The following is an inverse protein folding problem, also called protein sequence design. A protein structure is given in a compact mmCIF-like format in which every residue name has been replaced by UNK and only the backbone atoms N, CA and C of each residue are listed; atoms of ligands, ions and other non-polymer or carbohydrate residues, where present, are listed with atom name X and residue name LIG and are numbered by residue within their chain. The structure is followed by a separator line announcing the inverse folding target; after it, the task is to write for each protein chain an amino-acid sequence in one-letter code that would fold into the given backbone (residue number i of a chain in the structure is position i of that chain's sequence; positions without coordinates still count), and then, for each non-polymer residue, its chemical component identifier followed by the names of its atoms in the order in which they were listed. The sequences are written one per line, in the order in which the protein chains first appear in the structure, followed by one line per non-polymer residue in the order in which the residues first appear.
data_IF_406213478666
#
_entry.id   IF_406213478666
#
_cell.length_a   1.000
_cell.length_b   1.000
_cell.length_c   1.000
_cell.angle_alpha   90.00
_cell.angle_beta   90.00
_cell.angle_gamma   90.00
#
_symmetry.space_group_name_H-M   'P 1'
#
loop_
_entity.id
_entity.type
_entity.pdbx_description
1 polymer ?
#
# COMPACT_ATOMS: atom_id res chain seq x y z
N UNK A 1 -45.34 39.88 6.80
CA UNK A 1 -44.54 38.37 6.48
C UNK A 1 -43.70 38.16 5.43
N UNK A 2 -42.20 38.41 5.87
CA UNK A 2 -41.21 37.92 4.39
C UNK A 2 -40.62 36.56 4.51
N UNK A 3 -40.39 35.63 4.20
CA UNK A 3 -39.79 34.42 4.65
C UNK A 3 -38.92 34.48 3.81
N UNK A 4 -37.19 34.63 4.17
CA UNK A 4 -36.33 34.48 3.56
C UNK A 4 -35.66 33.20 3.24
N UNK A 5 -35.27 32.66 2.12
CA UNK A 5 -35.01 31.16 1.53
C UNK A 5 -33.73 31.12 1.34
N UNK A 6 -33.10 30.16 2.72
CA UNK A 6 -31.51 30.08 2.73
C UNK A 6 -31.04 28.38 1.56
N UNK A 7 -30.72 28.99 0.80
CA UNK A 7 -29.73 27.46 -0.39
C UNK A 7 -28.63 27.84 0.89
N UNK A 8 -28.88 26.75 0.79
CA UNK A 8 -27.14 25.86 1.42
C UNK A 8 -26.73 24.91 0.41
N UNK A 9 -25.69 25.91 -0.10
CA UNK A 9 -25.02 24.26 -1.05
C UNK A 9 -24.04 23.59 -0.29
N UNK A 10 -24.36 22.52 -0.58
CA UNK A 10 -23.59 21.04 -0.05
C UNK A 10 -23.10 21.01 -0.94
N UNK A 11 -21.65 21.92 -0.69
CA UNK A 11 -20.59 21.31 -1.45
C UNK A 11 -20.15 19.51 -1.19
N UNK A 12 -20.18 19.09 -1.86
CA UNK A 12 -19.48 17.48 -2.54
C UNK A 12 -18.03 18.19 -2.43
N UNK A 13 -17.31 17.60 -1.55
CA UNK A 13 -15.85 17.37 -1.64
C UNK A 13 -15.77 16.11 -1.71
N UNK A 14 -15.33 15.47 -2.82
CA UNK A 14 -14.93 14.59 -3.57
C UNK A 14 -13.57 14.13 -3.15
N UNK A 15 -13.74 13.28 -2.20
CA UNK A 15 -11.53 12.81 -1.89
C UNK A 15 -10.97 12.33 -2.78
N UNK A 16 -10.38 13.31 -3.36
CA UNK A 16 -9.81 13.02 -5.10
C UNK A 16 -8.17 12.06 -3.98
N UNK A 17 -8.43 10.64 -4.07
CA UNK A 17 -7.51 9.73 -4.31
C UNK A 17 -6.47 9.65 -5.32
N UNK A 18 -5.66 9.74 -4.91
CA UNK A 18 -4.20 9.52 -6.04
C UNK A 18 -4.34 8.21 -6.89
N UNK A 19 -4.72 8.64 -8.18
CA UNK A 19 -4.53 7.19 -8.58
C UNK A 19 -3.30 7.28 -9.35
N UNK A 20 -2.50 6.82 -9.03
CA UNK A 20 -1.07 6.60 -9.79
C UNK A 20 -1.20 5.88 -10.69
N UNK A 21 -1.14 6.27 -12.02
CA UNK A 21 -0.99 5.40 -13.70
C UNK A 21 0.67 5.16 -13.70
N UNK A 22 0.48 4.02 -14.04
CA UNK A 22 1.98 3.54 -13.98
C UNK A 22 2.04 2.95 -15.67
N UNK A 23 2.30 3.65 -16.54
CA UNK A 23 2.69 2.93 -17.82
C UNK A 23 3.83 2.18 -18.04
N UNK A 24 3.40 0.97 -18.62
CA UNK A 24 4.19 0.13 -18.77
C UNK A 24 4.67 0.08 -20.09
N UNK A 25 5.77 0.91 -20.71
CA UNK A 25 6.54 0.89 -21.21
C UNK A 25 8.15 0.93 -21.18
N UNK A 26 8.53 -0.33 -20.97
CA UNK A 26 10.29 -0.55 -21.25
C UNK A 26 10.37 -0.89 -22.45
N UNK A 27 10.89 0.10 -23.27
CA UNK A 27 11.90 0.32 -24.67
C UNK A 27 12.51 -1.04 -24.63
N UNK A 28 12.51 -2.25 -24.57
CA UNK A 28 13.35 -3.34 -24.86
C UNK A 28 14.06 -2.93 -26.19
N UNK A 29 15.46 -2.11 -26.01
CA UNK A 29 16.05 -2.55 -27.40
C UNK A 29 16.07 -3.98 -27.36
N UNK A 30 15.61 -4.80 -28.71
CA UNK A 30 15.91 -6.17 -28.85
C UNK A 30 17.32 -5.94 -29.73
N UNK A 31 18.58 -5.76 -29.50
CA UNK A 31 19.57 -5.86 -30.34
C UNK A 31 19.16 -7.29 -30.31
N UNK A 32 19.48 -7.95 -31.68
CA UNK A 32 19.00 -9.11 -32.32
C UNK A 32 20.29 -10.02 -32.11
N UNK A 33 21.66 -9.58 -32.14
CA UNK A 33 22.77 -10.44 -32.08
C UNK A 33 23.12 -11.48 -31.11
N UNK A 34 22.12 -11.76 -30.03
CA UNK A 34 22.95 -12.43 -29.36
C UNK A 34 21.61 -13.76 -28.32
N UNK A 35 21.17 -13.99 -29.61
CA UNK A 35 20.19 -15.75 -29.65
C UNK A 35 21.68 -16.97 -28.81
N UNK A 36 21.20 -17.32 -27.59
CA UNK A 36 21.99 -18.28 -27.11
C UNK A 36 22.65 -17.41 -25.84
N UNK A 37 22.17 -18.41 -24.34
CA UNK A 37 22.59 -17.65 -23.49
C UNK A 37 22.33 -16.59 -22.57
N UNK A 38 20.55 -16.18 -23.03
CA UNK A 38 19.92 -15.59 -22.24
C UNK A 38 19.33 -15.97 -20.80
N UNK A 39 19.71 -16.32 -19.76
CA UNK A 39 19.51 -16.67 -18.37
C UNK A 39 18.03 -15.44 -18.34
N UNK A 40 16.84 -15.80 -18.10
CA UNK A 40 15.89 -14.93 -17.98
C UNK A 40 15.70 -14.49 -16.43
N UNK A 41 17.00 -13.27 -16.61
CA UNK A 41 16.95 -12.00 -15.85
C UNK A 41 15.25 -11.67 -15.45
N UNK A 42 15.52 -11.39 -14.28
CA UNK A 42 13.48 -11.32 -14.26
C UNK A 42 13.48 -9.65 -14.21
N UNK A 43 12.93 -9.65 -16.02
CA UNK A 43 12.99 -8.10 -15.90
C UNK A 43 11.72 -7.73 -15.23
N UNK A 44 11.96 -7.16 -14.39
CA UNK A 44 10.42 -6.06 -13.25
C UNK A 44 10.37 -5.74 -14.67
N UNK A 45 8.84 -5.58 -14.93
CA UNK A 45 8.14 -4.82 -15.22
C UNK A 45 7.86 -3.21 -14.80
N UNK A 46 7.97 -3.20 -13.70
CA UNK A 46 8.06 -1.83 -13.01
C UNK A 46 9.33 -1.22 -12.73
N UNK A 47 9.94 0.06 -13.05
CA UNK A 47 11.06 1.00 -12.89
C UNK A 47 11.28 1.18 -11.50
N UNK A 48 12.62 1.19 -10.85
CA UNK A 48 13.12 2.10 -10.14
C UNK A 48 12.65 3.07 -9.73
N UNK A 49 12.22 4.00 -10.21
CA UNK A 49 10.94 5.47 -10.02
C UNK A 49 9.83 5.18 -9.98
N UNK A 50 8.83 4.25 -10.49
CA UNK A 50 7.92 3.51 -10.81
C UNK A 50 7.59 3.23 -9.13
N UNK A 51 8.43 2.40 -8.45
CA UNK A 51 8.69 1.49 -7.26
C UNK A 51 9.11 2.89 -6.08
N UNK A 52 10.15 3.62 -6.43
CA UNK A 52 9.88 5.10 -5.24
C UNK A 52 8.88 5.43 -5.03
N UNK A 53 7.80 5.91 -6.31
CA UNK A 53 6.53 6.72 -6.14
C UNK A 53 5.96 6.15 -5.17
N UNK A 54 5.59 4.61 -5.40
CA UNK A 54 4.05 3.84 -4.78
C UNK A 54 5.14 3.77 -3.58
N UNK A 55 6.05 3.59 -3.32
CA UNK A 55 6.54 4.00 -1.78
C UNK A 55 6.58 4.77 -1.25
N UNK A 56 6.85 6.13 -1.77
CA UNK A 56 6.25 7.69 -1.20
C UNK A 56 5.35 7.80 -1.25
N UNK A 57 3.90 7.00 -1.56
CA UNK A 57 2.21 7.52 -1.68
C UNK A 57 2.33 6.67 -0.51
N UNK A 58 2.67 5.30 0.27
CA UNK A 58 2.39 5.22 1.47
C UNK A 58 2.85 5.64 2.52
N UNK A 59 1.87 5.70 3.83
CA UNK A 59 2.30 6.07 4.55
C UNK A 59 1.56 5.48 5.90
N UNK A 60 2.10 5.05 7.11
CA UNK A 60 1.57 4.18 8.27
C UNK A 60 1.56 5.10 9.93
N UNK A 61 1.28 5.76 10.14
CA UNK A 61 1.39 6.78 11.41
C UNK A 61 0.29 6.38 12.31
N UNK A 62 0.65 7.30 13.57
CA UNK A 62 -0.11 7.07 14.97
C UNK A 62 -1.36 8.24 14.71
N UNK A 63 -2.49 8.04 14.66
CA UNK A 63 -3.94 9.09 15.04
C UNK A 63 -3.13 9.84 16.03
N UNK A 64 -4.40 10.72 16.26
CA UNK A 64 -4.34 11.56 17.26
C UNK A 64 -4.68 11.08 18.46
N UNK A 65 -5.64 9.91 18.54
CA UNK A 65 -6.21 8.65 19.64
C UNK A 65 -4.90 8.17 20.05
N UNK A 66 -4.16 8.00 19.09
CA UNK A 66 -2.67 6.78 18.67
C UNK A 66 -1.38 7.08 19.66
N UNK A 67 -1.51 9.11 18.97
CA UNK A 67 -0.29 10.00 19.99
C UNK A 67 -0.60 9.85 21.86
N UNK A 68 -2.14 9.80 22.27
CA UNK A 68 -1.95 10.04 23.71
C UNK A 68 -1.82 8.76 24.01
N UNK A 69 -1.55 8.11 23.64
CA UNK A 69 -0.64 6.59 24.04
C UNK A 69 0.62 6.14 24.33
N UNK A 70 0.68 5.85 25.43
CA UNK A 70 2.56 5.09 25.32
C UNK A 70 2.71 4.33 24.44
N UNK A 71 4.25 3.90 24.61
CA UNK A 71 4.77 3.08 23.24
C UNK A 71 4.18 1.74 23.42
N UNK A 72 4.46 1.00 24.73
CA UNK A 72 3.48 0.26 25.40
C UNK A 72 2.27 -0.63 24.75
N UNK A 73 1.74 0.85 25.09
CA UNK A 73 -0.11 0.64 25.07
C UNK A 73 -0.28 -0.10 23.63
N UNK A 74 1.04 1.61 22.05
CA UNK A 74 0.57 1.17 21.54
C UNK A 74 0.87 -0.53 20.74
N UNK A 75 1.68 -1.07 21.08
CA UNK A 75 2.53 -2.04 20.74
C UNK A 75 1.35 -3.24 20.88
N UNK A 76 0.76 -3.04 22.58
CA UNK A 76 -0.41 -4.02 22.83
C UNK A 76 -1.48 -4.28 21.94
N UNK A 77 -1.73 -3.18 21.40
CA UNK A 77 -2.84 -2.68 20.83
C UNK A 77 -2.29 -3.59 19.51
N UNK A 78 -1.23 -3.36 18.77
CA UNK A 78 -0.81 -3.42 17.80
C UNK A 78 -0.87 -5.37 17.94
N UNK A 79 -0.27 -5.87 18.85
CA UNK A 79 -0.41 -7.08 18.36
C UNK A 79 -1.74 -7.65 19.22
N UNK A 80 -2.87 -6.97 19.19
CA UNK A 80 -4.12 -7.74 19.14
C UNK A 80 -4.70 -7.86 18.17
N UNK A 81 -4.78 -6.52 17.05
CA UNK A 81 -5.09 -6.38 16.22
C UNK A 81 -4.25 -7.37 15.32
N UNK A 82 -3.34 -7.41 15.05
CA UNK A 82 -2.16 -8.76 14.76
C UNK A 82 -2.44 -9.92 14.71
N UNK A 83 -3.23 -10.16 16.15
CA UNK A 83 -3.53 -11.89 16.30
C UNK A 83 -5.09 -11.65 15.71
N UNK A 84 -5.56 -11.21 15.81
CA UNK A 84 -6.98 -11.44 15.54
C UNK A 84 -7.76 -11.46 14.17
N UNK A 85 -6.41 -11.03 13.11
CA UNK A 85 -6.74 -10.16 11.82
C UNK A 85 -6.49 -11.56 10.74
N UNK A 86 -5.78 -12.92 11.82
CA UNK A 86 -5.66 -13.89 10.77
C UNK A 86 -5.20 -14.03 9.66
N UNK A 87 -4.48 -13.22 9.45
CA UNK A 87 -3.28 -12.98 7.53
C UNK A 87 -4.21 -12.21 6.52
N UNK A 88 -5.60 -11.58 6.75
CA UNK A 88 -6.63 -11.08 6.38
C UNK A 88 -6.34 -9.24 6.18
N UNK A 89 -5.76 -8.50 5.70
CA UNK A 89 -5.22 -6.97 5.69
C UNK A 89 -6.65 -6.36 5.85
N UNK A 90 -8.20 -6.93 5.46
CA UNK A 90 -9.39 -5.97 5.03
C UNK A 90 -9.63 -6.30 6.71
N UNK A 91 -9.78 -7.61 7.62
CA UNK A 91 -10.17 -7.44 8.77
C UNK A 91 -9.38 -6.17 9.37
N UNK A 92 -7.83 -6.20 9.09
CA UNK A 92 -7.20 -4.98 9.52
C UNK A 92 -7.58 -3.55 9.43
N UNK A 93 -7.54 -3.51 8.27
CA UNK A 93 -8.67 -1.86 8.02
C UNK A 93 -10.15 -1.72 8.66
N UNK A 94 -10.32 -2.51 8.69
CA UNK A 94 -11.88 -2.93 8.79
C UNK A 94 -11.86 -2.67 10.86
N UNK A 95 -11.06 -3.32 11.68
CA UNK A 95 -11.10 -3.10 12.86
C UNK A 95 -10.83 -2.14 13.49
N UNK A 96 -12.15 -1.61 14.52
CA UNK A 96 -12.34 -0.34 15.08
C UNK A 96 -11.05 0.28 16.07
N UNK A 97 -10.50 -0.42 16.69
CA UNK A 97 -8.85 -0.18 17.03
C UNK A 97 -8.10 0.47 15.76
N UNK A 98 -7.70 -0.61 14.83
CA UNK A 98 -7.22 0.08 13.91
C UNK A 98 -7.40 1.49 13.30
N UNK A 99 -8.61 1.46 13.10
CA UNK A 99 -9.39 2.58 12.93
C UNK A 99 -8.62 3.77 13.66
N UNK A 100 -9.13 3.84 14.94
CA UNK A 100 -8.86 4.43 16.06
C UNK A 100 -7.62 5.00 16.02
N UNK A 101 -6.24 4.12 16.45
CA UNK A 101 -5.20 4.49 16.74
C UNK A 101 -4.50 4.27 15.53
N UNK A 102 -4.57 4.50 14.59
CA UNK A 102 -3.56 4.36 13.53
C UNK A 102 -3.91 5.12 12.20
N UNK A 103 -3.39 5.43 11.37
CA UNK A 103 -3.73 6.30 10.05
C UNK A 103 -3.26 5.39 9.06
N UNK A 104 -3.58 4.40 8.27
CA UNK A 104 -2.90 4.19 6.89
C UNK A 104 -3.17 4.71 5.33
N UNK A 105 -2.19 4.83 4.55
CA UNK A 105 -3.23 5.27 3.15
C UNK A 105 -1.88 4.17 2.29
N UNK A 106 -2.73 3.42 1.90
CA UNK A 106 -2.84 2.50 0.84
C UNK A 106 -2.71 3.40 -0.38
N UNK A 107 -2.10 2.68 -1.29
CA UNK A 107 -1.89 3.25 -2.68
C UNK A 107 -2.63 2.11 -4.03
N UNK A 108 -2.99 2.36 -4.42
CA UNK A 108 -3.97 1.86 -5.66
C UNK A 108 -3.33 1.87 -7.16
N UNK A 109 -2.52 0.69 -7.86
CA UNK A 109 -2.34 0.66 -9.27
C UNK A 109 -2.83 0.48 -10.13
N UNK A 110 -2.92 1.00 -11.40
CA UNK A 110 -3.45 0.09 -12.28
C UNK A 110 -3.20 -0.92 -13.18
N UNK A 111 -3.73 -1.53 -14.29
CA UNK A 111 -3.53 -1.72 -15.12
C UNK A 111 -2.48 -3.12 -15.15
N UNK A 112 -2.72 -4.16 -14.56
CA UNK A 112 -2.30 -5.48 -14.39
C UNK A 112 -1.18 -5.84 -13.44
N UNK A 113 -1.12 -4.35 -12.36
CA UNK A 113 -0.29 -5.32 -10.76
C UNK A 113 -1.33 -4.81 -10.05
N UNK A 114 -1.12 -6.28 -8.40
CA UNK A 114 -1.69 -5.80 -7.80
C UNK A 114 -0.94 -5.50 -6.49
N UNK A 115 -1.32 -4.78 -5.12
CA UNK A 115 -0.79 -4.93 -4.03
C UNK A 115 -1.50 -5.60 -3.27
N UNK A 116 -0.70 -6.55 -2.34
CA UNK A 116 -1.34 -7.22 -1.35
C UNK A 116 -1.04 -6.46 -0.03
N UNK A 117 -1.33 -6.60 0.75
CA UNK A 117 -0.60 -6.04 2.66
C UNK A 117 -1.02 -7.00 3.28
N UNK A 118 -0.22 -7.10 4.36
CA UNK A 118 0.22 -8.13 5.60
C UNK A 118 0.70 -6.41 6.86
N UNK A 119 -0.42 -6.90 7.76
CA UNK A 119 -0.04 -6.19 9.17
C UNK A 119 1.36 -7.34 9.59
N UNK A 120 2.28 -6.62 10.22
CA UNK A 120 3.62 -7.75 10.63
C UNK A 120 4.39 -6.74 11.70
N UNK A 121 5.20 -7.50 12.15
CA UNK A 121 6.27 -6.87 12.70
C UNK A 121 8.17 -7.26 12.17
N UNK A 122 8.79 -5.91 11.15
CA UNK A 122 9.96 -5.90 11.57
C UNK A 122 10.60 -5.46 12.53
N UNK A 123 11.58 -6.66 12.60
CA UNK A 123 12.46 -5.90 13.88
C UNK A 123 12.05 -5.52 14.90
N UNK A 124 11.03 -6.11 15.38
CA UNK A 124 10.09 -5.69 16.85
C UNK A 124 9.51 -4.57 16.45
N UNK A 125 9.84 -3.66 15.67
CA UNK A 125 8.71 -2.87 14.87
C UNK A 125 7.61 -2.99 14.68
N UNK A 126 6.28 -1.95 14.72
CA UNK A 126 5.31 -2.58 13.99
C UNK A 126 5.13 -1.71 12.57
N UNK A 127 4.89 -2.80 11.86
CA UNK A 127 4.68 -2.79 10.03
C UNK A 127 3.70 -2.78 9.21
N UNK A 128 3.72 -2.39 8.17
CA UNK A 128 2.72 -3.11 6.89
C UNK A 128 4.01 -2.90 5.64
N UNK A 129 3.66 -4.60 5.87
CA UNK A 129 4.55 -5.36 4.20
C UNK A 129 2.97 -4.99 3.52
N UNK A 130 4.18 -4.56 2.12
CA UNK A 130 3.22 -4.56 0.66
C UNK A 130 4.15 -5.16 -0.12
N UNK A 131 2.92 -6.01 -0.63
CA UNK A 131 4.09 -6.72 -2.03
C UNK A 131 3.10 -6.44 -3.43
N UNK A 132 3.48 -5.83 -4.12
CA UNK A 132 3.59 -5.35 -5.51
C UNK A 132 4.09 -7.18 -6.63
N UNK A 133 2.82 -7.57 -6.91
CA UNK A 133 2.54 -8.89 -8.15
C UNK A 133 2.03 -7.84 -9.30
N UNK A 134 2.48 -9.02 -10.08
CA UNK A 134 2.37 -8.25 -11.67
C UNK A 134 1.38 -9.46 -12.04
N UNK A 135 0.19 -8.98 -12.98
CA UNK A 135 -0.73 -10.19 -13.13
C UNK A 135 -0.45 -10.81 -14.42
N UNK A 136 0.61 -10.64 -15.53
CA UNK A 136 1.01 -10.47 -16.21
C UNK A 136 2.23 -11.72 -16.42
N UNK A 137 2.61 -11.44 -15.69
CA UNK A 137 4.03 -12.23 -15.46
C UNK A 137 3.76 -13.62 -14.13
N UNK A 138 3.23 -14.68 -14.94
CA UNK A 138 3.22 -16.03 -14.44
C UNK A 138 4.46 -16.92 -14.91
N UNK A 139 4.96 -17.36 -13.85
CA UNK A 139 6.14 -18.17 -14.23
C UNK A 139 5.93 -20.01 -12.97
N UNK A 140 5.89 -20.96 -13.73
CA UNK A 140 5.87 -22.04 -13.32
C UNK A 140 3.90 -22.57 -12.05
N UNK A 141 3.13 -21.32 -12.86
CA UNK A 141 1.92 -21.15 -12.10
C UNK A 141 1.52 -20.16 -10.85
N UNK A 142 2.70 -19.30 -10.89
CA UNK A 142 3.19 -18.17 -9.87
C UNK A 142 3.14 -17.06 -10.42
N UNK A 143 2.29 -16.35 -9.42
CA UNK A 143 2.87 -14.72 -9.82
C UNK A 143 4.08 -13.95 -9.67
N UNK A 144 4.92 -14.03 -10.58
CA UNK A 144 6.04 -13.16 -9.65
C UNK A 144 5.85 -11.77 -9.58
N UNK A 145 6.50 -11.19 -8.16
CA UNK A 145 6.81 -10.02 -7.57
C UNK A 145 7.43 -9.37 -8.26
N UNK A 146 7.27 -7.93 -8.46
CA UNK A 146 7.92 -6.95 -8.60
C UNK A 146 8.64 -6.30 -7.32
N UNK A 147 7.98 -5.75 -6.36
CA UNK A 147 8.68 -5.58 -5.43
C UNK A 147 7.98 -6.26 -3.78
N UNK A 148 8.96 -6.63 -2.93
CA UNK A 148 8.03 -6.47 -1.48
C UNK A 148 9.31 -5.30 -0.45
N UNK A 149 8.28 -4.83 0.18
CA UNK A 149 8.78 -3.28 1.28
C UNK A 149 7.77 -3.64 2.03
N UNK A 150 8.40 -2.78 2.96
CA UNK A 150 7.88 -2.31 4.73
C UNK A 150 7.73 -0.89 4.88
N UNK A 151 6.36 -0.66 5.73
CA UNK A 151 6.23 0.91 5.68
C UNK A 151 5.60 0.41 7.50
N UNK A 152 7.09 0.91 7.97
CA UNK A 152 6.98 1.16 9.63
C UNK A 152 6.43 2.23 9.87
N UNK A 153 5.65 2.03 10.98
CA UNK A 153 4.76 2.90 11.85
C UNK A 153 5.73 4.00 12.10
N UNK A 154 5.35 5.25 11.80
CA UNK A 154 6.29 6.76 12.45
C UNK A 154 4.88 6.54 13.79
N UNK A 155 6.21 6.88 14.63
CA UNK A 155 5.63 6.91 16.00
C UNK A 155 5.85 9.19 16.34
N UNK A 156 5.84 9.70 15.21
CA UNK A 156 6.52 11.16 15.28
C UNK A 156 5.48 12.22 15.06
#
# INVERSE_FOLDING_TARGET
MKKTRSWVILGLLLPVMPLITVSCFNTASIDTSSFINRAFKSNKLLSTSQLEQIKDFHFFRLSEEGKKKTPEEINKIFDEIMANARNNFNEVETNPNFKKYFLFKRVYINANHTIEYKITRKNGKPAIEYTIWCLDRIQNGKRLTEAREYIFLDLY
#
